data_IF_599213667642
#
_entry.id   IF_599213667642
#
_cell.length_a   1.000
_cell.length_b   1.000
_cell.length_c   1.000
_cell.angle_alpha   90.00
_cell.angle_beta   90.00
_cell.angle_gamma   90.00
#
_symmetry.space_group_name_H-M   'P 1'
#
loop_
_entity.id
_entity.type
_entity.pdbx_description
1 polymer ?
#
# COMPACT_ATOMS: atom_id res chain seq x y z
N UNK A 1 1.36 -14.38 -17.67
CA UNK A 1 1.26 -14.88 -16.35
C UNK A 1 0.40 -14.69 -16.28
N UNK A 2 -0.69 -16.24 -15.26
CA UNK A 2 -1.66 -16.22 -15.25
C UNK A 2 -2.67 -15.33 -13.90
N UNK A 3 -2.03 -14.84 -13.24
CA UNK A 3 -2.34 -13.96 -12.09
C UNK A 3 -2.29 -12.42 -12.76
N UNK A 4 -2.33 -12.19 -13.74
CA UNK A 4 -1.71 -10.61 -14.11
C UNK A 4 -2.78 -10.48 -14.90
N UNK A 5 -3.34 -8.90 -14.41
CA UNK A 5 -4.32 -8.36 -15.38
C UNK A 5 -4.06 -7.15 -15.50
N UNK A 6 -3.81 -6.37 -17.01
CA UNK A 6 -3.17 -5.10 -17.53
C UNK A 6 -4.46 -4.47 -17.88
N UNK A 7 -4.74 -3.13 -17.47
CA UNK A 7 -5.59 -2.24 -17.63
C UNK A 7 -5.18 -0.69 -18.51
N UNK A 8 -5.91 -0.57 -19.41
CA UNK A 8 -5.37 1.01 -19.87
C UNK A 8 -6.57 1.82 -20.00
N UNK A 9 -6.08 3.09 -19.62
CA UNK A 9 -7.34 4.41 -19.34
C UNK A 9 -6.11 5.67 -20.04
N UNK A 10 -7.23 6.36 -20.15
CA UNK A 10 -7.15 7.98 -20.73
C UNK A 10 -6.20 8.73 -18.77
N UNK A 11 -5.20 9.07 -18.70
CA UNK A 11 -4.68 9.35 -17.68
C UNK A 11 -5.55 10.41 -17.32
N UNK A 12 -5.60 10.86 -16.27
CA UNK A 12 -6.28 12.23 -15.94
C UNK A 12 -5.45 12.44 -14.38
N UNK A 13 -5.20 11.44 -13.16
CA UNK A 13 -4.70 12.11 -12.17
C UNK A 13 -4.24 10.81 -11.15
N UNK A 14 -3.19 10.82 -10.51
CA UNK A 14 -2.47 9.79 -9.77
C UNK A 14 -3.38 9.08 -8.75
N UNK A 15 -4.63 10.05 -8.34
CA UNK A 15 -5.84 9.40 -6.92
C UNK A 15 -6.92 8.57 -7.96
N UNK A 16 -7.23 8.96 -8.75
CA UNK A 16 -8.34 8.55 -10.03
C UNK A 16 -7.58 7.28 -10.79
N UNK A 17 -6.18 7.29 -11.23
CA UNK A 17 -5.45 6.47 -11.38
C UNK A 17 -5.34 4.95 -10.57
N UNK A 18 -5.15 5.06 -9.03
CA UNK A 18 -4.87 4.57 -8.38
C UNK A 18 -6.45 3.76 -8.06
N UNK A 19 -7.45 4.63 -7.52
CA UNK A 19 -8.84 4.28 -6.93
C UNK A 19 -9.05 3.22 -8.76
N UNK A 20 -9.11 3.54 -9.91
CA UNK A 20 -9.42 2.54 -10.96
C UNK A 20 -8.75 1.38 -10.45
N UNK A 21 -7.69 1.24 -10.43
CA UNK A 21 -6.93 0.18 -9.97
C UNK A 21 -7.78 -0.91 -8.81
N UNK A 22 -7.99 -0.04 -7.76
CA UNK A 22 -8.72 -0.31 -6.40
C UNK A 22 -9.62 -1.17 -7.12
N UNK A 23 -11.01 -0.67 -7.97
CA UNK A 23 -12.03 -0.61 -8.52
C UNK A 23 -11.90 -2.47 -9.26
N UNK A 24 -10.47 -2.37 -10.04
CA UNK A 24 -10.50 -3.72 -10.48
C UNK A 24 -9.74 -4.66 -10.05
N UNK A 25 -10.27 -4.80 -8.58
CA UNK A 25 -10.22 -5.88 -7.72
C UNK A 25 -11.02 -6.82 -7.36
N UNK A 26 -10.62 -8.28 -7.72
CA UNK A 26 -11.63 -8.73 -7.33
C UNK A 26 -12.17 -9.57 -5.72
N UNK A 27 -10.26 -9.24 -4.93
CA UNK A 27 -10.25 -9.86 -3.66
C UNK A 27 -11.21 -8.40 -2.67
N UNK A 28 -11.26 -9.20 -1.45
CA UNK A 28 -11.50 -8.13 -0.33
C UNK A 28 -10.90 -7.26 -0.13
N UNK A 29 -9.19 -7.54 0.27
CA UNK A 29 -8.00 -6.73 0.39
C UNK A 29 -7.54 -6.54 -0.87
N UNK A 30 -7.26 -4.90 -0.71
CA UNK A 30 -6.42 -4.41 -2.08
C UNK A 30 -4.55 -4.18 -1.50
N UNK A 31 -3.30 -5.11 -2.23
CA UNK A 31 -2.34 -4.55 -1.09
C UNK A 31 -1.55 -3.69 -2.85
N UNK A 32 -0.57 -2.59 -2.23
CA UNK A 32 -0.80 -1.76 -3.19
C UNK A 32 1.00 -1.40 -2.52
N UNK A 33 1.67 -1.25 -3.54
CA UNK A 33 3.27 -0.95 -3.64
C UNK A 33 3.22 -0.60 -4.88
N UNK A 34 4.48 0.47 -5.01
CA UNK A 34 4.99 1.24 -5.67
C UNK A 34 6.62 0.04 -6.20
N UNK A 35 6.69 0.34 -7.72
CA UNK A 35 7.40 -0.74 -8.31
C UNK A 35 8.84 -1.22 -7.78
N UNK A 36 9.58 0.10 -7.16
CA UNK A 36 10.40 0.28 -6.31
C UNK A 36 10.74 -0.36 -5.12
N UNK A 37 9.58 -1.17 -4.71
CA UNK A 37 9.20 -1.41 -2.85
C UNK A 37 8.76 -3.19 -3.65
N UNK A 38 9.61 -3.80 -1.91
CA UNK A 38 9.20 -5.26 -2.08
C UNK A 38 8.81 -5.74 -1.08
N UNK A 39 7.89 -7.04 -1.05
CA UNK A 39 7.37 -7.59 -0.09
C UNK A 39 8.21 -8.95 0.14
N UNK A 40 8.76 -8.63 1.32
CA UNK A 40 10.00 -9.82 1.69
C UNK A 40 8.72 -10.36 2.79
N UNK A 41 9.87 -11.73 2.62
CA UNK A 41 9.08 -13.10 3.04
C UNK A 41 8.09 -12.81 4.53
N UNK A 42 8.93 -12.17 5.78
CA UNK A 42 8.56 -11.60 6.87
C UNK A 42 7.26 -10.82 6.76
N UNK A 43 7.12 -9.66 5.68
CA UNK A 43 5.71 -8.94 5.35
C UNK A 43 5.28 -9.59 5.08
N UNK A 44 5.29 -10.81 4.24
CA UNK A 44 4.51 -11.44 3.43
C UNK A 44 3.64 -12.15 4.95
N UNK A 45 4.42 -13.03 5.45
CA UNK A 45 3.74 -13.45 6.54
C UNK A 45 2.88 -12.81 7.52
N UNK A 46 3.16 -11.65 7.81
CA UNK A 46 2.91 -10.38 8.76
C UNK A 46 1.44 -10.05 8.00
N UNK A 47 1.54 -9.88 6.83
CA UNK A 47 0.07 -9.72 6.10
C UNK A 47 -0.82 -10.58 6.41
N UNK A 48 -0.26 -12.15 6.11
CA UNK A 48 -1.32 -13.42 6.04
C UNK A 48 -2.12 -12.78 7.52
N UNK A 49 -1.36 -13.30 8.63
CA UNK A 49 -1.91 -13.18 9.37
C UNK A 49 -2.39 -12.02 10.20
N UNK A 50 -2.54 -10.80 9.98
CA UNK A 50 -2.78 -9.44 9.80
C UNK A 50 -4.48 -9.38 9.14
N UNK A 51 -4.65 -10.19 8.06
CA UNK A 51 -5.44 -10.34 7.19
C UNK A 51 -6.90 -11.08 7.58
N UNK A 52 -6.05 -12.83 8.28
CA UNK A 52 -6.56 -13.68 8.87
C UNK A 52 -7.41 -13.20 10.07
N UNK A 53 -6.88 -12.33 11.07
CA UNK A 53 -7.62 -12.11 12.30
C UNK A 53 -8.34 -11.18 12.36
N UNK A 54 -8.25 -9.95 11.03
CA UNK A 54 -9.64 -9.33 10.49
C UNK A 54 -9.84 -8.43 11.75
N UNK A 55 -8.87 -7.64 12.59
CA UNK A 55 -9.42 -6.74 13.74
C UNK A 55 -9.20 -5.20 12.90
N UNK A 56 -8.78 -4.85 11.94
CA UNK A 56 -8.65 -3.57 11.36
C UNK A 56 -8.92 -3.61 9.92
N UNK A 57 -9.36 -2.44 9.19
CA UNK A 57 -9.76 -2.03 8.16
C UNK A 57 -8.76 -2.11 6.92
N UNK A 58 -7.45 -1.71 7.49
CA UNK A 58 -6.29 -1.48 6.57
C UNK A 58 -5.04 -1.26 7.86
N UNK A 59 -3.67 -1.18 6.91
CA UNK A 59 -2.63 -1.42 8.07
C UNK A 59 -1.91 -0.53 7.10
N UNK A 60 -1.02 0.03 7.84
CA UNK A 60 0.30 0.64 7.77
C UNK A 60 1.52 0.03 7.85
N UNK A 61 2.64 0.40 6.90
CA UNK A 61 3.60 -0.12 6.53
C UNK A 61 4.85 0.84 6.75
N UNK A 62 5.71 0.84 7.29
CA UNK A 62 7.02 1.43 7.22
C UNK A 62 7.99 1.16 6.45
N UNK A 63 7.94 2.13 5.39
CA UNK A 63 8.60 2.50 4.50
C UNK A 63 10.55 2.31 4.70
N UNK A 64 11.37 2.53 3.93
CA UNK A 64 13.02 2.04 3.85
C UNK A 64 13.02 2.47 2.59
N UNK A 65 13.72 4.01 2.60
CA UNK A 65 14.15 4.81 2.01
C UNK A 65 15.64 4.34 1.43
N UNK A 66 16.13 4.18 -0.10
CA UNK A 66 17.62 3.43 -0.43
C UNK A 66 17.85 4.79 -1.55
N UNK A 67 18.77 5.05 -1.36
CA UNK A 67 19.58 6.33 -2.11
C UNK A 67 20.89 5.99 -2.51
N UNK A 68 20.88 6.17 -3.98
CA UNK A 68 22.13 5.20 -4.20
C UNK A 68 22.79 3.99 -3.45
N UNK A 69 21.83 2.84 -3.70
CA UNK A 69 21.99 1.72 -3.27
C UNK A 69 22.55 2.03 -1.80
N UNK A 70 22.38 2.77 -0.93
CA UNK A 70 22.32 2.98 0.39
C UNK A 70 21.19 3.25 1.28
N UNK A 71 20.97 2.46 2.42
CA UNK A 71 19.66 3.12 3.47
C UNK A 71 20.00 4.39 3.99
N UNK A 72 19.24 5.21 3.59
CA UNK A 72 19.13 6.42 4.24
C UNK A 72 18.51 6.23 5.99
N UNK A 73 19.79 6.70 6.88
CA UNK A 73 19.77 6.60 8.15
C UNK A 73 20.03 8.06 8.76
N UNK A 74 19.02 8.72 9.22
CA UNK A 74 19.45 9.70 10.28
C UNK A 74 18.83 10.60 9.74
N UNK A 75 17.65 10.38 8.83
CA UNK A 75 16.64 11.80 8.41
C UNK A 75 15.41 11.64 8.71
N UNK A 76 14.50 12.81 8.20
CA UNK A 76 12.91 12.63 8.78
C UNK A 76 12.26 11.62 7.51
N UNK A 77 12.70 11.20 6.89
CA UNK A 77 12.54 9.70 6.21
C UNK A 77 11.82 8.56 6.31
N UNK A 78 12.54 8.14 7.74
CA UNK A 78 12.87 7.09 8.63
C UNK A 78 11.67 6.67 9.38
N UNK A 79 10.78 7.41 10.18
CA UNK A 79 9.53 7.44 10.13
C UNK A 79 8.19 7.39 9.48
N UNK A 80 8.63 7.13 8.48
CA UNK A 80 7.40 7.33 7.31
C UNK A 80 6.40 6.29 7.01
N UNK A 81 5.19 6.02 7.54
CA UNK A 81 4.10 5.39 7.48
C UNK A 81 3.13 5.79 6.84
N UNK A 82 2.90 4.32 5.57
CA UNK A 82 1.81 4.45 4.34
C UNK A 82 0.85 3.41 4.68
N UNK A 83 -0.22 3.81 4.73
CA UNK A 83 -1.29 2.65 4.23
C UNK A 83 -1.16 1.74 2.60
N UNK A 84 -0.78 0.38 3.19
CA UNK A 84 -0.38 -0.12 1.74
C UNK A 84 -1.30 -1.31 1.35
N UNK A 85 -1.89 -1.59 2.89
CA UNK A 85 -2.81 -2.94 2.65
C UNK A 85 -4.52 -2.54 3.73
N UNK A 86 -5.25 -2.36 2.37
CA UNK A 86 -6.61 -2.00 3.07
C UNK A 86 -7.62 -3.05 2.80
N UNK A 87 -9.12 -2.66 3.06
CA UNK A 87 -10.34 -3.54 2.40
C UNK A 87 -10.57 -2.65 1.04
N UNK A 88 -10.73 -3.14 -0.02
CA UNK A 88 -11.50 -2.49 -0.93
C UNK A 88 -12.83 -2.23 -0.60
N UNK A 89 -13.62 -2.36 -0.10
CA UNK A 89 -14.90 -1.38 0.75
C UNK A 89 -14.55 -0.30 1.12
N UNK A 90 -13.43 -0.23 2.02
CA UNK A 90 -12.75 1.08 3.03
C UNK A 90 -11.75 1.75 2.72
N UNK A 91 -11.34 1.40 1.85
CA UNK A 91 -9.70 1.99 1.34
C UNK A 91 -10.26 2.54 0.11
N UNK A 92 -9.95 4.01 0.08
CA UNK A 92 -9.80 5.16 -1.33
C UNK A 92 -8.20 5.63 -0.88
N UNK A 93 -7.68 6.34 -2.32
CA UNK A 93 -7.16 7.27 -2.56
C UNK A 93 -7.85 8.93 -2.17
N UNK A 94 -7.17 9.94 -1.44
CA UNK A 94 -8.11 10.94 -1.14
C UNK A 94 -8.41 11.52 -2.10
N UNK A 95 -7.60 12.15 -3.68
CA UNK A 95 -8.51 12.72 -4.42
C UNK A 95 -6.91 13.74 -4.61
N UNK A 96 -5.99 13.57 -3.74
CA UNK A 96 -4.94 14.94 -4.14
C UNK A 96 -4.18 14.97 -5.65
N UNK A 97 -4.27 16.02 -5.86
CA UNK A 97 -3.26 16.09 -7.23
C UNK A 97 -1.94 15.77 -6.77
N UNK A 98 -1.57 15.68 -5.76
CA UNK A 98 -0.16 15.42 -5.68
C UNK A 98 0.11 14.90 -4.23
N UNK A 99 0.93 13.88 -3.79
CA UNK A 99 1.21 12.95 -2.54
C UNK A 99 -0.35 12.44 -1.99
N UNK A 100 -0.53 11.83 -2.83
CA UNK A 100 -2.41 11.14 -2.48
C UNK A 100 -2.03 10.24 -1.59
N UNK A 101 -2.79 10.60 -0.24
CA UNK A 101 -2.37 9.00 0.37
C UNK A 101 -4.00 7.98 0.50
N UNK A 102 -3.51 6.97 0.87
CA UNK A 102 -4.47 6.35 0.62
C UNK A 102 -5.19 5.70 2.38
N UNK A 103 -6.58 6.56 2.25
CA UNK A 103 -7.67 6.68 3.41
C UNK A 103 -8.41 4.94 3.41
N UNK A 104 -8.72 5.07 4.81
CA UNK A 104 -9.57 3.97 5.11
C UNK A 104 -10.29 4.20 6.42
N UNK A 105 -11.94 3.82 5.67
CA UNK A 105 -13.31 4.41 6.09
C UNK A 105 -12.77 3.17 7.04
N UNK A 106 -12.14 3.34 8.37
CA UNK A 106 -12.31 2.21 9.49
C UNK A 106 -11.32 1.68 10.52
N UNK A 107 -11.08 0.92 11.28
CA UNK A 107 -10.29 0.68 12.07
C UNK A 107 -8.95 0.67 11.13
N UNK A 108 -7.59 0.96 11.71
CA UNK A 108 -6.48 1.09 11.02
C UNK A 108 -4.83 0.13 12.05
N UNK A 109 -4.35 -0.64 12.02
CA UNK A 109 -3.70 -1.04 12.37
C UNK A 109 -1.93 -0.55 11.77
N UNK A 110 -1.45 -0.95 12.61
CA UNK A 110 0.37 -0.80 12.22
C UNK A 110 1.18 -2.62 12.16
N UNK A 111 1.47 -2.63 10.63
CA UNK A 111 2.71 -3.98 11.20
C UNK A 111 4.41 -3.14 11.57
N UNK A 112 4.64 -4.45 11.51
CA UNK A 112 6.34 -4.15 12.75
C UNK A 112 7.48 -4.94 11.34
N UNK A 113 7.14 -5.35 10.11
CA UNK A 113 8.00 -5.60 9.35
C UNK A 113 8.36 -4.34 8.65
N UNK A 114 9.14 -3.79 8.15
CA UNK A 114 9.45 -2.78 7.07
C UNK A 114 9.27 -3.39 5.97
N UNK A 115 9.28 -2.41 5.15
CA UNK A 115 8.88 -2.10 3.49
C UNK A 115 10.05 -1.44 3.22
N UNK A 116 11.37 -2.41 2.57
CA UNK A 116 12.22 -2.07 1.59
C UNK A 116 12.28 -1.14 0.80
#
# INVERSE_FOLDING_TARGET
FKNVSVFTRPFDNFSAQKNFGIDQVVHPWVLFFDPDEEVVPALKQEILQAVARGAHDGYYVRRQLYFMGKKIKYSGFQTDWVIRLGRKSACRYNGNFVHETMDVNGRTGKLKTRLP
#
